data_IF_486493829612
#
_entry.id   IF_486493829612
#
_cell.length_a   1.000
_cell.length_b   1.000
_cell.length_c   1.000
_cell.angle_alpha   90.00
_cell.angle_beta   90.00
_cell.angle_gamma   90.00
#
_symmetry.space_group_name_H-M   'P 1'
#
loop_
_entity.id
_entity.type
_entity.pdbx_description
1 polymer ?
#
# COMPACT_ATOMS: atom_id res chain seq x y z
N UNK A 1 23.47 -5.00 -5.12
CA UNK A 1 22.32 -5.88 -5.53
C UNK A 1 22.62 -5.76 -7.35
N UNK A 2 21.99 -7.17 -7.80
CA UNK A 2 22.04 -7.30 -9.25
C UNK A 2 20.48 -6.59 -9.70
N UNK A 3 20.31 -6.36 -10.96
CA UNK A 3 19.37 -5.34 -11.09
C UNK A 3 18.36 -6.45 -11.36
N UNK A 4 17.94 -8.20 -11.27
CA UNK A 4 17.10 -8.52 -10.86
C UNK A 4 16.86 -8.61 -9.81
N UNK A 5 17.60 -8.40 -8.50
CA UNK A 5 17.78 -8.43 -7.31
C UNK A 5 16.63 -7.30 -6.69
N UNK A 6 16.59 -6.15 -7.56
CA UNK A 6 16.09 -5.03 -7.14
C UNK A 6 14.74 -4.65 -7.77
N UNK A 7 14.90 -5.88 -9.16
CA UNK A 7 13.48 -5.79 -9.71
C UNK A 7 12.61 -6.53 -8.76
N UNK A 8 12.81 -7.63 -8.40
CA UNK A 8 12.24 -8.64 -7.57
C UNK A 8 11.82 -7.65 -6.08
N UNK A 9 12.45 -7.02 -5.44
CA UNK A 9 12.08 -6.45 -4.57
C UNK A 9 11.02 -5.35 -4.57
N UNK A 10 10.64 -4.82 -6.00
CA UNK A 10 10.22 -3.84 -6.34
C UNK A 10 9.35 -4.76 -6.05
N UNK A 11 8.80 -5.91 -6.82
CA UNK A 11 7.82 -6.58 -7.25
C UNK A 11 6.97 -7.03 -5.82
N UNK A 12 8.17 -7.21 -4.81
CA UNK A 12 7.56 -7.71 -3.57
C UNK A 12 6.88 -6.89 -2.85
N UNK A 13 7.58 -5.35 -2.94
CA UNK A 13 6.96 -4.18 -1.89
C UNK A 13 5.81 -3.27 -2.55
N UNK A 14 5.63 -4.05 -4.25
CA UNK A 14 4.43 -3.19 -5.12
C UNK A 14 3.29 -4.20 -4.69
N UNK A 15 3.28 -5.53 -3.74
CA UNK A 15 2.22 -5.91 -3.72
C UNK A 15 1.38 -6.08 -2.75
N UNK A 16 1.96 -4.94 -1.55
CA UNK A 16 0.91 -4.46 -0.44
C UNK A 16 0.03 -3.23 -1.37
N UNK A 17 0.18 -2.47 -2.11
CA UNK A 17 -0.53 -1.39 -2.95
C UNK A 17 -0.89 -1.96 -3.93
N UNK A 18 -0.89 -3.11 -4.44
CA UNK A 18 -1.38 -4.09 -5.71
C UNK A 18 -3.04 -4.35 -4.76
N UNK A 19 -2.61 -5.41 -3.72
CA UNK A 19 -3.95 -6.10 -2.72
C UNK A 19 -5.05 -4.13 -2.24
N UNK A 20 -4.44 -3.42 -1.97
CA UNK A 20 -5.09 -2.52 -1.67
C UNK A 20 -5.77 -1.72 -3.20
N UNK A 21 -5.50 -1.41 -4.02
CA UNK A 21 -5.87 -0.91 -5.26
C UNK A 21 -7.03 -2.60 -6.24
N UNK A 22 -6.57 -3.50 -5.32
CA UNK A 22 -7.92 -4.27 -5.66
C UNK A 22 -9.35 -3.63 -4.77
N UNK A 23 -9.14 -3.33 -3.51
CA UNK A 23 -9.79 -3.65 -2.89
C UNK A 23 -10.68 -2.16 -3.56
N UNK A 24 -9.87 -1.04 -3.56
CA UNK A 24 -10.36 -0.01 -4.06
C UNK A 24 -11.37 -0.18 -5.44
N UNK A 25 -10.77 -0.94 -6.38
CA UNK A 25 -11.78 -1.31 -7.65
C UNK A 25 -12.73 -2.07 -7.28
N UNK A 26 -12.74 -3.07 -6.46
CA UNK A 26 -14.30 -3.56 -5.92
C UNK A 26 -15.03 -2.50 -5.60
N UNK A 27 -14.42 -1.67 -4.65
CA UNK A 27 -15.35 -0.74 -3.72
C UNK A 27 -16.20 0.47 -5.05
N UNK A 28 -15.02 0.69 -5.78
CA UNK A 28 -15.23 2.10 -6.66
C UNK A 28 -16.16 1.25 -7.81
N UNK A 29 -16.35 -0.05 -8.48
CA UNK A 29 -17.08 -0.72 -9.17
C UNK A 29 -18.71 -0.47 -8.75
N UNK A 30 -19.10 -0.30 -7.19
CA UNK A 30 -19.92 -0.81 -6.65
C UNK A 30 -20.56 0.26 -6.57
N UNK A 31 -19.98 1.44 -6.77
CA UNK A 31 -20.32 2.99 -6.71
C UNK A 31 -20.73 3.21 -8.22
N UNK A 32 -20.60 2.68 -9.29
CA UNK A 32 -20.33 3.22 -10.03
C UNK A 32 -19.26 3.88 -10.92
N UNK A 33 -18.48 4.15 -10.26
CA UNK A 33 -16.98 5.35 -10.26
C UNK A 33 -16.72 4.28 -11.66
N UNK A 34 -15.83 4.97 -12.45
CA UNK A 34 -15.16 4.78 -13.71
C UNK A 34 -13.95 4.27 -13.41
N UNK A 35 -13.95 2.95 -14.30
CA UNK A 35 -12.33 2.55 -13.98
C UNK A 35 -11.04 3.86 -14.49
N UNK A 36 -11.28 4.61 -15.30
CA UNK A 36 -10.49 5.59 -16.36
C UNK A 36 -10.91 6.62 -15.52
N UNK A 37 -11.42 6.93 -14.19
CA UNK A 37 -11.26 8.38 -13.29
C UNK A 37 -10.01 9.04 -13.02
N UNK A 38 -9.48 9.89 -12.94
CA UNK A 38 -8.65 10.92 -12.25
C UNK A 38 -8.25 10.35 -10.90
N UNK A 39 -8.94 9.89 -10.36
CA UNK A 39 -8.77 10.06 -8.96
C UNK A 39 -8.18 8.72 -8.59
N UNK A 40 -8.32 7.41 -9.69
CA UNK A 40 -7.54 5.97 -9.84
C UNK A 40 -6.15 6.55 -10.26
N UNK A 41 -5.68 7.37 -11.05
CA UNK A 41 -4.42 7.66 -11.60
C UNK A 41 -4.14 8.56 -10.23
N UNK A 42 -4.28 9.57 -9.53
CA UNK A 42 -3.91 10.02 -8.11
C UNK A 42 -3.72 9.07 -7.03
N UNK A 43 -4.19 8.23 -7.05
CA UNK A 43 -4.04 6.66 -6.13
C UNK A 43 -2.79 6.06 -6.08
N UNK A 44 -2.75 5.80 -7.54
CA UNK A 44 -1.89 4.89 -7.92
C UNK A 44 -0.47 5.69 -7.76
N UNK A 45 -0.23 7.34 -8.16
CA UNK A 45 0.60 8.22 -7.83
C UNK A 45 0.65 8.26 -6.75
N UNK A 46 0.01 8.56 -5.87
CA UNK A 46 0.00 8.44 -4.38
C UNK A 46 1.34 7.25 -3.72
N UNK A 47 0.43 5.63 -4.37
CA UNK A 47 1.13 4.85 -3.94
C UNK A 47 2.62 4.45 -4.62
N UNK A 48 2.80 5.07 -6.03
CA UNK A 48 4.04 5.11 -6.37
C UNK A 48 5.01 5.93 -5.56
N UNK A 49 4.46 7.39 -5.12
CA UNK A 49 5.32 8.00 -4.82
C UNK A 49 5.55 8.24 -3.31
N UNK A 50 4.95 7.52 -2.77
CA UNK A 50 5.33 7.13 -0.95
C UNK A 50 6.11 5.83 -1.31
N UNK A 51 6.37 4.95 -2.20
CA UNK A 51 6.74 3.68 -1.92
C UNK A 51 8.70 3.87 -2.67
N UNK A 52 8.49 5.11 -3.39
CA UNK A 52 9.77 5.72 -3.82
C UNK A 52 10.36 6.77 -2.69
N UNK A 53 9.90 7.51 -1.42
CA UNK A 53 10.23 8.34 -0.93
C UNK A 53 10.08 7.71 0.33
N UNK A 54 9.81 6.70 0.86
CA UNK A 54 10.13 6.05 1.80
C UNK A 54 11.53 5.41 2.12
N UNK A 55 11.54 4.80 1.27
CA UNK A 55 13.26 4.14 1.07
C UNK A 55 14.32 5.36 1.23
N UNK A 56 14.45 6.37 0.60
CA UNK A 56 14.77 7.52 0.22
C UNK A 56 14.74 8.06 1.95
N UNK A 57 13.88 7.69 2.44
CA UNK A 57 13.80 8.98 3.76
C UNK A 57 14.55 7.62 5.11
N UNK A 58 13.80 6.17 4.63
CA UNK A 58 14.94 5.38 5.42
C UNK A 58 16.25 5.06 5.64
N UNK A 59 16.99 5.59 4.37
CA UNK A 59 18.44 6.20 3.89
C UNK A 59 18.90 7.03 4.72
N UNK A 60 18.00 8.24 4.17
CA UNK A 60 18.76 9.52 5.16
C UNK A 60 18.38 9.12 6.39
N UNK A 61 17.67 8.63 6.73
CA UNK A 61 17.29 8.54 8.75
C UNK A 61 17.91 7.35 9.60
N UNK A 62 18.81 6.70 8.56
CA UNK A 62 19.74 5.60 9.27
C UNK A 62 20.47 6.29 10.44
N UNK A 63 21.60 7.54 10.23
CA UNK A 63 22.53 7.83 11.28
C UNK A 63 21.69 7.87 12.20
N UNK A 64 20.55 8.50 12.58
CA UNK A 64 19.10 9.30 13.68
C UNK A 64 18.22 8.11 13.95
N UNK A 65 17.98 7.29 13.43
CA UNK A 65 16.47 6.25 14.08
C UNK A 65 16.80 4.93 13.64
N UNK A 66 17.59 4.19 13.17
CA UNK A 66 17.89 3.06 12.76
C UNK A 66 17.31 1.60 13.60
N UNK A 67 17.69 2.21 14.91
CA UNK A 67 16.79 1.30 15.95
C UNK A 67 15.09 1.61 16.29
N UNK A 68 15.31 3.04 15.93
CA UNK A 68 13.73 2.73 16.41
C UNK A 68 12.59 2.61 15.31
N UNK A 69 13.07 2.50 14.17
CA UNK A 69 12.69 2.57 12.94
C UNK A 69 12.20 0.77 12.49
N UNK A 70 13.32 0.37 13.16
CA UNK A 70 12.98 -1.42 12.61
C UNK A 70 12.07 -1.84 14.03
N UNK A 71 12.33 -0.70 14.99
CA UNK A 71 11.17 -1.83 16.28
C UNK A 71 9.79 -1.23 15.95
N UNK A 72 9.45 -0.33 15.68
CA UNK A 72 8.23 0.24 15.44
C UNK A 72 7.50 0.53 14.01
N UNK A 73 8.02 0.22 13.20
CA UNK A 73 7.35 0.10 11.63
C UNK A 73 6.07 -0.74 11.24
N UNK A 74 6.56 -2.44 11.88
CA UNK A 74 5.14 -3.09 11.62
C UNK A 74 4.23 -2.45 12.46
N UNK A 75 4.01 -2.31 13.92
CA UNK A 75 3.21 -2.04 14.86
C UNK A 75 2.47 -0.39 14.03
N UNK A 76 3.45 0.33 13.64
CA UNK A 76 2.25 1.40 12.93
C UNK A 76 1.84 1.00 11.53
N UNK A 77 1.82 0.14 10.85
CA UNK A 77 1.56 -0.49 9.46
C UNK A 77 0.12 -0.98 10.05
N UNK A 78 0.26 -2.23 10.90
CA UNK A 78 -0.91 -3.15 11.51
C UNK A 78 -1.63 -2.22 11.96
N UNK A 79 -1.46 -1.28 12.85
CA UNK A 79 -2.36 -0.41 13.41
C UNK A 79 -3.19 0.50 12.08
N UNK A 80 -2.46 1.25 11.31
CA UNK A 80 -3.29 1.88 10.60
C UNK A 80 -4.08 0.82 9.57
N UNK A 81 -3.47 -0.14 8.86
CA UNK A 81 -4.18 -0.84 8.28
C UNK A 81 -5.81 -1.36 9.07
N UNK A 82 -5.26 -1.78 10.54
CA UNK A 82 -6.04 -2.86 11.11
C UNK A 82 -7.27 -1.37 11.43
N UNK A 83 -6.78 -0.27 11.70
CA UNK A 83 -7.63 1.07 12.16
C UNK A 83 -8.93 1.25 10.56
N UNK A 84 -7.96 0.95 9.39
CA UNK A 84 -9.18 0.76 8.44
C UNK A 84 -9.98 0.06 8.01
N UNK A 85 -9.12 -1.00 7.97
CA UNK A 85 -10.37 -2.31 7.76
C UNK A 85 -11.32 -2.31 8.66
N UNK A 86 -10.69 -2.36 9.84
CA UNK A 86 -12.09 -2.30 11.39
C UNK A 86 -13.00 -1.47 10.53
N UNK A 87 -12.67 -0.36 10.16
CA UNK A 87 -13.75 1.32 9.98
C UNK A 87 -14.48 0.38 8.69
N UNK A 88 -13.30 0.14 7.52
CA UNK A 88 -14.83 -0.48 6.68
C UNK A 88 -15.51 -1.79 6.81
N UNK A 89 -15.22 -2.35 7.96
CA UNK A 89 -16.48 -3.62 7.86
C UNK A 89 -17.09 -2.97 9.23
N UNK A 90 -17.00 -2.10 9.87
CA UNK A 90 -17.92 -1.53 10.68
C UNK A 90 -19.25 -0.65 9.72
N UNK A 91 -18.56 0.28 8.68
CA UNK A 91 -19.63 0.72 7.62
C UNK A 91 -20.20 -0.21 6.90
N UNK A 92 -19.74 -1.64 6.56
CA UNK A 92 -20.34 -2.45 5.54
C UNK A 92 -21.98 -2.79 6.40
N UNK A 93 -21.86 -2.74 7.98
CA UNK A 93 -22.83 -2.70 8.32
C UNK A 93 -24.18 -1.63 9.27
N UNK A 94 -23.60 -0.49 8.35
CA UNK A 94 -24.15 0.60 8.80
C UNK A 94 -25.28 1.10 7.47
N UNK A 95 -26.45 1.29 7.13
CA UNK A 95 -27.16 1.81 6.25
C UNK A 95 -26.69 2.63 5.15
N UNK A 96 -26.93 2.54 3.61
CA UNK A 96 -26.07 3.15 2.87
C UNK A 96 -26.37 4.35 2.68
N UNK A 97 -26.69 5.13 3.54
CA UNK A 97 -26.94 6.12 3.86
C UNK A 97 -26.04 7.18 4.48
N UNK A 98 -25.17 6.01 6.07
CA UNK A 98 -23.79 6.57 6.24
C UNK A 98 -22.50 6.20 6.27
N UNK A 99 -22.50 5.58 5.03
CA UNK A 99 -20.76 4.90 4.58
C UNK A 99 -20.19 5.59 4.07
N UNK A 100 -18.98 5.62 5.43
CA UNK A 100 -18.33 6.97 5.36
C UNK A 100 -16.55 6.64 4.55
N UNK A 101 -16.87 5.35 4.28
CA UNK A 101 -15.65 5.05 3.48
C UNK A 101 -15.52 5.27 2.09
N UNK A 102 -15.04 5.82 1.91
CA UNK A 102 -14.98 6.58 0.20
C UNK A 102 -13.19 6.65 -0.32
N UNK A 103 -12.73 5.44 -1.04
CA UNK A 103 -11.60 5.14 -1.46
C UNK A 103 -10.98 6.00 -2.77
N UNK A 104 -12.22 7.40 -3.11
CA UNK A 104 -11.90 8.00 -3.85
C UNK A 104 -11.08 9.61 -2.94
N UNK A 105 -11.80 9.67 -1.82
CA UNK A 105 -10.88 10.65 -0.79
C UNK A 105 -9.44 10.75 -1.25
N UNK A 106 -9.00 12.21 -1.01
CA UNK A 106 -7.19 12.07 -1.19
C UNK A 106 -7.22 12.20 0.35
N UNK A 107 -7.64 12.17 1.59
CA UNK A 107 -7.20 12.02 2.92
C UNK A 107 -7.08 10.70 2.85
N UNK A 108 -8.07 9.86 2.51
CA UNK A 108 -8.27 8.27 2.44
C UNK A 108 -6.74 7.43 1.64
N UNK A 109 -6.96 8.06 0.59
CA UNK A 109 -5.76 7.52 -0.54
C UNK A 109 -4.33 7.86 0.42
N UNK A 110 -3.76 9.09 1.00
CA UNK A 110 -2.64 9.79 1.44
C UNK A 110 -2.71 8.41 2.33
N UNK A 111 -3.27 8.18 4.16
CA UNK A 111 -3.51 7.50 4.85
C UNK A 111 -3.25 5.96 3.85
N UNK A 112 -3.71 5.29 3.42
CA UNK A 112 -3.36 3.96 2.50
C UNK A 112 -1.66 4.01 1.82
N UNK A 113 -1.49 4.93 1.30
CA UNK A 113 -0.31 5.40 -0.20
C UNK A 113 0.81 5.28 1.68
N UNK A 114 0.56 5.71 2.88
CA UNK A 114 1.32 5.94 3.96
C UNK A 114 1.76 4.95 4.17
N UNK A 115 0.82 4.01 5.01
CA UNK A 115 0.31 2.85 5.14
C UNK A 115 0.85 1.39 5.08
N UNK A 116 0.91 1.59 3.21
CA UNK A 116 1.60 0.54 2.51
C UNK A 116 2.78 0.71 2.23
N UNK A 117 3.51 1.69 2.28
CA UNK A 117 4.99 2.47 2.21
C UNK A 117 5.80 2.46 3.42
N UNK A 118 5.37 2.16 4.40
CA UNK A 118 6.34 1.74 5.60
C UNK A 118 7.10 0.80 5.63
N UNK A 119 6.88 -0.78 5.05
CA UNK A 119 8.35 -1.55 4.92
C UNK A 119 9.12 -1.14 3.65
N UNK A 120 8.71 -0.40 3.03
CA UNK A 120 9.86 0.34 2.02
C UNK A 120 11.02 1.27 3.27
N UNK A 121 10.52 2.28 4.10
CA UNK A 121 11.12 2.42 4.73
C UNK A 121 11.97 1.49 5.15
N UNK A 122 12.30 0.74 6.16
CA UNK A 122 12.90 -0.28 5.94
C UNK A 122 14.03 -0.68 5.41
N UNK A 123 13.11 -0.79 4.11
CA UNK A 123 14.31 -1.21 2.47
C UNK A 123 15.47 -0.55 2.54
N UNK A 124 14.96 1.34 2.83
CA UNK A 124 15.46 2.70 2.64
C UNK A 124 16.68 2.06 3.75
N UNK A 125 16.28 2.00 4.87
CA UNK A 125 17.62 1.59 6.23
C UNK A 125 18.47 0.37 5.61
N UNK A 126 17.64 -0.74 5.22
CA UNK A 126 19.17 -1.69 4.78
C UNK A 126 20.01 -1.50 3.68
N UNK A 127 19.53 -0.16 2.53
CA UNK A 127 20.14 0.00 1.72
C UNK A 127 21.36 0.68 2.30
N UNK A 128 21.16 1.64 3.23
CA UNK A 128 22.27 2.12 3.87
C UNK A 128 23.59 1.43 4.38
N UNK A 129 22.71 0.23 5.08
CA UNK A 129 23.43 -1.25 6.07
C UNK A 129 24.26 -1.82 4.93
N UNK A 130 23.98 -1.77 3.74
CA UNK A 130 24.50 -2.47 2.50
C UNK A 130 25.12 -2.29 1.89
N UNK A 131 25.80 -1.09 2.22
CA UNK A 131 27.12 -0.04 1.01
C UNK A 131 26.26 0.55 0.19
N UNK A 132 25.15 0.88 0.26
CA UNK A 132 24.22 2.50 -0.42
C UNK A 132 24.61 3.21 0.11
N UNK A 133 26.19 3.97 -0.09
CA UNK A 133 26.54 5.66 0.65
C UNK A 133 26.57 6.30 -0.44
N UNK A 134 25.92 6.54 -1.69
CA UNK A 134 25.76 7.53 -2.59
C UNK A 134 24.93 7.90 -3.01
N UNK A 135 23.94 9.16 -3.00
CA UNK A 135 22.46 9.19 -3.42
C UNK A 135 22.13 8.15 -5.05
N UNK A 136 23.24 8.40 -5.60
CA UNK A 136 23.32 8.14 -7.22
C UNK A 136 23.15 6.34 -7.23
N UNK A 137 23.45 6.11 -6.37
CA UNK A 137 23.36 4.39 -5.97
C UNK A 137 22.06 4.02 -5.81
N UNK A 138 21.21 4.64 -5.17
CA UNK A 138 19.87 4.64 -4.82
C UNK A 138 18.84 5.15 -5.26
N UNK A 139 18.96 6.19 -6.22
CA UNK A 139 17.99 6.56 -7.07
C UNK A 139 17.70 5.96 -7.82
N UNK A 140 18.65 4.66 -8.28
CA UNK A 140 17.91 3.17 -9.51
C UNK A 140 16.93 2.50 -8.53
N UNK A 141 17.47 1.84 -7.46
CA UNK A 141 16.32 1.49 -6.95
C UNK A 141 15.12 2.07 -6.38
N UNK A 142 14.93 3.09 -6.23
CA UNK A 142 13.85 4.05 -5.58
C UNK A 142 12.50 4.32 -6.89
N UNK A 143 13.34 4.60 -7.87
CA UNK A 143 12.50 5.00 -9.22
C UNK A 143 11.52 3.50 -9.68
N UNK A 144 12.78 2.67 -9.60
CA UNK A 144 12.14 1.30 -10.16
C UNK A 144 11.05 1.25 -8.80
N UNK A 145 10.67 1.20 -7.99
CA UNK A 145 10.44 -0.01 -6.51
C UNK A 145 8.85 1.42 -6.96
N UNK A 146 8.94 3.02 -7.31
CA UNK A 146 7.96 3.99 -7.45
C UNK A 146 7.41 3.48 -8.97
N UNK A 147 8.06 3.25 -10.13
CA UNK A 147 7.47 2.52 -11.16
C UNK A 147 6.69 1.69 -11.05
N UNK A 148 7.06 0.66 -10.67
CA UNK A 148 6.57 -0.68 -10.67
C UNK A 148 5.20 -0.60 -9.09
N UNK A 149 5.31 0.19 -8.09
CA UNK A 149 4.39 -0.12 -7.57
C UNK A 149 2.91 0.99 -8.26
N UNK A 150 3.45 2.31 -9.06
CA UNK A 150 2.38 2.68 -10.03
C UNK A 150 1.70 2.15 -10.78
N UNK A 151 2.53 1.08 -11.53
CA UNK A 151 1.56 0.45 -12.52
C UNK A 151 1.10 -0.73 -11.68
N UNK A 152 0.94 -1.45 -10.59
CA UNK A 152 1.35 -2.82 -10.15
C UNK A 152 -0.04 -2.07 -9.36
N UNK A 153 -0.76 -0.75 -8.88
CA UNK A 153 -1.48 -0.06 -8.36
C UNK A 153 -2.61 0.10 -9.88
N UNK A 154 -2.51 0.50 -10.88
CA UNK A 154 -3.60 0.45 -11.69
C UNK A 154 -3.79 -0.92 -12.07
N UNK A 155 -2.93 -1.96 -12.44
CA UNK A 155 -3.43 -2.92 -12.56
C UNK A 155 -4.33 -3.77 -11.74
N UNK A 156 -3.97 -3.94 -10.21
CA UNK A 156 -4.73 -4.08 -9.42
C UNK A 156 -5.94 -3.42 -9.18
N UNK A 157 -6.43 -1.85 -9.26
CA UNK A 157 -7.63 -1.10 -9.38
C UNK A 157 -8.16 -2.12 -10.59
N UNK A 158 -7.62 -2.53 -11.75
CA UNK A 158 -8.58 -2.83 -12.79
C UNK A 158 -8.98 -3.94 -12.80
N UNK A 159 -8.16 -5.04 -12.31
CA UNK A 159 -8.52 -6.41 -11.89
C UNK A 159 -9.19 -6.14 -10.50
N UNK A 160 -9.74 -5.71 -9.50
CA UNK A 160 -10.19 -5.10 -8.67
C UNK A 160 -12.18 -5.16 -9.09
N UNK A 161 -12.23 -4.10 -10.14
CA UNK A 161 -12.90 -3.48 -11.42
C UNK A 161 -13.57 -4.69 -12.29
N UNK A 162 -12.98 -5.25 -12.29
CA UNK A 162 -13.50 -6.70 -13.46
C UNK A 162 -14.34 -7.64 -12.54
N UNK A 163 -13.55 -7.99 -11.38
CA UNK A 163 -14.22 -8.74 -9.97
C UNK A 163 -15.09 -8.07 -9.50
N UNK A 164 -15.31 -7.00 -9.74
CA UNK A 164 -16.35 -6.03 -8.98
C UNK A 164 -17.79 -6.43 -9.27
N UNK A 165 -17.82 -6.46 -10.04
CA UNK A 165 -19.43 -7.12 -10.51
C UNK A 165 -20.16 -8.81 -9.91
N UNK A 166 -18.88 -9.13 -9.87
CA UNK A 166 -19.25 -10.41 -9.41
C UNK A 166 -19.46 -10.55 -7.61
N UNK A 167 -18.60 -9.88 -6.59
CA UNK A 167 -18.48 -9.35 -5.66
C UNK A 167 -19.76 -8.52 -5.26
N UNK A 168 -19.79 -7.66 -5.94
CA UNK A 168 -20.48 -6.56 -5.53
C UNK A 168 -22.29 -7.03 -5.37
N UNK A 169 -22.28 -8.09 -6.30
CA UNK A 169 -23.87 -8.95 -6.35
C UNK A 169 -24.57 -9.93 -4.89
N UNK A 170 -22.95 -10.18 -4.43
CA UNK A 170 -23.00 -11.22 -3.49
C UNK A 170 -22.71 -10.86 -2.54
N UNK A 171 -21.47 -9.88 -2.04
CA UNK A 171 -21.04 -9.44 -1.00
C UNK A 171 -20.61 -8.48 -0.34
N UNK A 172 -20.96 -8.01 0.49
CA UNK A 172 -20.77 -5.99 1.28
C UNK A 172 -19.42 -5.94 0.61
N UNK A 173 -19.13 -5.19 -0.46
CA UNK A 173 -17.35 -4.76 -0.66
C UNK A 173 -16.58 -4.06 0.49
N UNK A 174 -17.48 -3.41 1.00
CA UNK A 174 -16.47 -2.43 2.48
C UNK A 174 -16.06 -4.00 3.12
N UNK A 175 -16.91 -4.97 3.88
CA UNK A 175 -16.86 -6.31 4.58
C UNK A 175 -15.42 -7.04 3.99
N UNK A 176 -15.63 -6.82 2.74
CA UNK A 176 -14.74 -8.07 1.77
C UNK A 176 -13.06 -7.12 2.03
N UNK A 177 -13.30 -5.90 1.84
CA UNK A 177 -11.98 -4.82 2.13
C UNK A 177 -11.61 -5.04 3.11
N UNK A 178 -12.28 -4.67 3.97
CA UNK A 178 -11.69 -4.81 5.51
C UNK A 178 -11.19 -5.37 6.05
N UNK A 179 -11.68 -7.43 5.94
CA UNK A 179 -10.85 -8.71 5.98
C UNK A 179 -9.75 -8.46 5.14
N UNK A 180 -9.27 -8.08 4.03
CA UNK A 180 -8.47 -8.23 3.53
C UNK A 180 -7.63 -7.10 3.81
N UNK A 181 -7.87 -5.75 4.48
CA UNK A 181 -6.83 -4.82 5.16
C UNK A 181 -6.32 -6.03 6.59
N UNK A 182 -6.89 -5.95 6.72
CA UNK A 182 -6.81 -6.82 8.29
C UNK A 182 -5.87 -7.89 8.03
N UNK A 183 -6.10 -8.80 7.26
CA UNK A 183 -5.10 -9.93 6.41
C UNK A 183 -3.94 -9.25 6.68
N UNK A 184 -3.85 -8.31 5.69
CA UNK A 184 -2.43 -8.11 5.26
C UNK A 184 -1.73 -7.34 6.26
N UNK A 185 -2.66 -6.75 7.12
CA UNK A 185 -1.68 -6.03 8.30
C UNK A 185 -1.20 -7.17 9.11
N UNK A 186 -1.97 -8.07 9.66
CA UNK A 186 -1.62 -9.37 10.02
C UNK A 186 -0.73 -10.12 9.76
N UNK A 187 -0.22 -10.35 8.41
CA UNK A 187 0.51 -10.74 7.69
C UNK A 187 2.13 -10.08 7.75
N UNK A 188 1.79 -8.59 7.76
CA UNK A 188 3.08 -8.10 7.97
C UNK A 188 3.53 -7.64 9.21
N UNK A 189 2.65 -7.80 10.19
CA UNK A 189 3.14 -8.25 11.60
C UNK A 189 3.87 -9.55 11.75
N UNK A 190 3.01 -10.45 11.19
CA UNK A 190 3.91 -11.62 11.47
C UNK A 190 4.99 -11.49 11.01
N UNK A 191 5.18 -11.63 9.98
CA UNK A 191 6.76 -11.72 9.30
C UNK A 191 7.74 -10.97 9.61
N UNK A 192 7.27 -10.05 10.67
CA UNK A 192 8.70 -9.43 11.00
C UNK A 192 8.42 -9.88 12.37
N UNK A 193 7.69 -10.61 13.33
CA UNK A 193 7.59 -11.43 14.65
C UNK A 193 8.91 -12.45 14.64
N UNK A 194 8.75 -12.97 13.15
CA UNK A 194 9.67 -14.65 12.66
C UNK A 194 10.71 -14.48 12.00
N UNK A 195 10.76 -13.07 11.98
CA UNK A 195 12.24 -12.61 11.04
C UNK A 195 13.52 -12.54 12.39
#
# INVERSE_FOLDING_TARGET
MNFLDIILLAIALAMDCFAVSIVSGIINKAHSITTNSPKVYRMAFLFGFFQAIMPLIGWLGTNHFSELLEAYDHWIAFSLLALIGGNMIREAFEPEEERHFNPTKLRTQLILAIATSIDALAVGVSFACTGYHQLSQIATPIIIIGIVSFLFSIVGHQLGCQFGKTIANRLKPGLFGGIILIFIGIKTLFSHLMA
#
